data_IF_687809262376
#
_entry.id   IF_687809262376
#
_cell.length_a   1.000
_cell.length_b   1.000
_cell.length_c   1.000
_cell.angle_alpha   90.00
_cell.angle_beta   90.00
_cell.angle_gamma   90.00
#
_symmetry.space_group_name_H-M   'P 1'
#
loop_
_entity.id
_entity.type
_entity.pdbx_description
1 polymer ?
#
# COMPACT_ATOMS: atom_id res chain seq x y z
N UNK A 1 -3.99 11.37 -8.14
CA UNK A 1 -3.74 10.21 -7.11
C UNK A 1 -3.78 10.97 -5.70
N UNK A 2 -4.80 10.24 -4.53
CA UNK A 2 -4.67 10.15 -3.64
C UNK A 2 -3.50 10.79 -2.84
N UNK A 3 -2.56 11.87 -2.11
CA UNK A 3 -1.58 11.86 -1.80
C UNK A 3 -1.05 10.07 -0.62
N UNK A 4 -2.50 10.09 -0.25
CA UNK A 4 -1.98 9.07 1.30
C UNK A 4 -2.27 7.60 0.52
N UNK A 5 -2.40 7.66 -0.06
CA UNK A 5 -2.00 6.31 -0.91
C UNK A 5 -0.72 5.59 -1.60
N UNK A 6 -0.67 6.89 -2.37
CA UNK A 6 0.48 7.17 -2.90
C UNK A 6 2.17 7.04 -2.16
N UNK A 7 1.88 7.68 -0.96
CA UNK A 7 2.63 7.75 -0.28
C UNK A 7 3.25 6.15 0.90
N UNK A 8 2.04 5.76 1.26
CA UNK A 8 2.04 4.48 2.23
C UNK A 8 2.81 3.06 1.01
N UNK A 9 2.13 3.28 -0.67
CA UNK A 9 2.83 2.49 -1.54
C UNK A 9 4.16 2.85 -1.36
N UNK A 10 4.85 4.14 -1.69
CA UNK A 10 6.46 4.23 -1.76
C UNK A 10 6.82 4.51 -0.48
N UNK A 11 6.41 4.18 0.70
CA UNK A 11 6.84 3.51 1.92
C UNK A 11 6.92 2.39 1.85
N UNK A 12 5.98 1.60 1.36
CA UNK A 12 6.13 0.21 1.66
C UNK A 12 7.81 -0.66 0.57
N UNK A 13 6.98 0.22 -0.50
CA UNK A 13 8.13 -0.02 -1.63
C UNK A 13 9.30 0.37 -1.49
N UNK A 14 9.89 1.08 -0.50
CA UNK A 14 11.13 1.66 -0.41
C UNK A 14 11.73 1.23 1.41
N UNK A 15 11.10 0.41 2.00
CA UNK A 15 11.27 0.19 3.16
C UNK A 15 12.45 -0.90 2.95
N UNK A 16 13.77 -0.22 3.85
CA UNK A 16 15.24 -0.83 3.78
C UNK A 16 15.61 -1.81 4.75
N UNK A 17 15.23 -0.72 5.98
CA UNK A 17 15.85 -1.58 7.11
C UNK A 17 14.83 -0.83 8.52
N UNK A 18 14.18 -1.43 9.60
CA UNK A 18 13.71 -0.34 10.78
C UNK A 18 13.97 -1.79 12.27
N UNK A 19 14.47 -1.05 13.00
CA UNK A 19 14.62 -1.52 14.55
C UNK A 19 13.82 -1.54 15.77
N UNK A 20 13.10 -1.93 16.05
CA UNK A 20 12.79 -1.53 17.21
C UNK A 20 12.71 -2.29 18.48
N UNK A 21 13.34 -1.78 19.50
CA UNK A 21 13.69 -2.62 20.61
C UNK A 21 14.96 -3.92 20.46
N UNK A 22 14.88 -5.02 20.60
CA UNK A 22 15.85 -6.35 20.44
C UNK A 22 15.46 -6.58 18.77
N UNK A 23 14.03 -6.14 17.89
CA UNK A 23 14.09 -7.25 16.47
C UNK A 23 14.73 -5.65 15.64
N UNK A 24 15.30 -6.34 14.74
CA UNK A 24 15.37 -5.76 13.60
C UNK A 24 14.80 -6.52 12.49
N UNK A 25 13.95 -5.70 11.60
CA UNK A 25 13.83 -6.13 10.09
C UNK A 25 14.40 -5.28 8.80
N UNK A 26 14.96 -6.18 8.34
CA UNK A 26 15.75 -6.45 7.06
C UNK A 26 15.07 -5.93 5.64
N UNK A 27 15.23 -5.79 4.43
CA UNK A 27 14.23 -5.90 3.40
C UNK A 27 14.25 -7.29 2.64
N UNK A 28 15.92 -7.79 2.76
CA UNK A 28 16.44 -9.19 2.69
C UNK A 28 15.42 -10.30 3.22
N UNK A 29 14.63 -10.01 4.29
CA UNK A 29 14.37 -10.82 4.75
C UNK A 29 12.69 -10.96 4.20
N UNK A 30 12.08 -9.46 3.31
CA UNK A 30 10.77 -8.99 3.29
C UNK A 30 10.53 -10.01 1.53
N UNK A 31 9.80 -11.54 1.32
CA UNK A 31 9.57 -11.41 0.26
C UNK A 31 8.53 -11.41 -0.69
N UNK A 32 7.59 -10.26 -0.04
CA UNK A 32 6.30 -10.19 -0.69
C UNK A 32 6.08 -8.86 0.49
N UNK A 33 5.64 -7.77 -0.76
CA UNK A 33 5.36 -6.54 -0.34
C UNK A 33 3.51 -6.23 -0.66
N UNK A 34 2.65 -5.89 0.38
CA UNK A 34 1.13 -5.59 0.26
C UNK A 34 0.67 -4.78 0.86
N UNK A 35 -0.17 -3.74 0.61
CA UNK A 35 -1.02 -2.84 1.20
C UNK A 35 -2.33 -3.41 0.94
N UNK A 36 -2.45 -3.49 2.53
CA UNK A 36 -4.60 -3.32 2.64
C UNK A 36 -4.61 -1.96 2.95
N UNK A 37 -6.01 -2.12 2.10
CA UNK A 37 -6.62 -0.34 2.20
C UNK A 37 -8.46 -1.18 2.90
N UNK A 38 -8.94 -1.01 3.60
CA UNK A 38 -9.95 -0.56 3.76
C UNK A 38 -10.96 0.67 3.30
N UNK A 39 -11.73 0.48 2.23
CA UNK A 39 -12.63 1.68 2.07
C UNK A 39 -14.14 1.33 2.34
N UNK A 40 -14.82 2.81 2.52
CA UNK A 40 -16.25 2.56 2.73
C UNK A 40 -17.27 2.33 1.76
N UNK A 41 -17.88 1.17 1.82
CA UNK A 41 -19.49 0.83 1.10
C UNK A 41 -19.59 1.90 -0.17
N UNK A 42 -19.70 3.37 0.92
CA UNK A 42 -20.36 4.52 0.10
C UNK A 42 -19.07 5.43 -1.01
N UNK A 43 -17.63 4.35 -0.88
CA UNK A 43 -16.72 5.30 -1.88
C UNK A 43 -17.15 5.60 -3.37
N UNK A 44 -17.40 6.54 -3.92
CA UNK A 44 -17.83 7.00 -5.26
C UNK A 44 -16.90 6.42 -6.44
N UNK A 45 -17.28 6.75 -7.83
CA UNK A 45 -16.63 6.30 -8.69
C UNK A 45 -15.56 7.18 -9.14
N UNK A 46 -15.63 8.31 -8.73
CA UNK A 46 -14.46 8.98 -8.78
C UNK A 46 -13.30 8.89 -7.98
N UNK A 47 -13.97 8.57 -6.61
CA UNK A 47 -12.75 7.83 -5.47
C UNK A 47 -12.14 6.75 -6.44
N UNK A 48 -13.01 5.87 -6.55
CA UNK A 48 -12.46 4.03 -7.33
C UNK A 48 -11.30 4.20 -8.49
N UNK A 49 -11.97 5.69 -9.49
CA UNK A 49 -10.93 5.79 -10.31
C UNK A 49 -9.41 6.48 -9.27
N UNK A 50 -9.42 6.75 -8.59
CA UNK A 50 -7.96 7.33 -7.76
C UNK A 50 -7.54 5.56 -7.06
N UNK A 51 -8.43 5.07 -6.40
CA UNK A 51 -8.18 3.70 -5.83
C UNK A 51 -7.34 2.71 -7.11
N UNK A 52 -8.38 2.95 -8.22
CA UNK A 52 -7.52 1.65 -9.28
C UNK A 52 -6.04 2.52 -9.85
N UNK A 53 -6.04 3.61 -10.04
CA UNK A 53 -4.46 4.57 -10.25
C UNK A 53 -3.43 3.74 -9.34
N UNK A 54 -3.66 3.70 -7.78
CA UNK A 54 -2.98 3.75 -6.83
C UNK A 54 -2.73 2.14 -7.23
N UNK A 55 -3.80 0.84 -7.44
CA UNK A 55 -3.47 -0.16 -7.40
C UNK A 55 -2.41 -0.49 -8.81
N UNK A 56 -2.62 0.34 -9.82
CA UNK A 56 -1.77 0.48 -10.84
C UNK A 56 -0.35 0.86 -10.52
N UNK A 57 -0.21 1.64 -9.87
CA UNK A 57 0.89 2.30 -9.37
C UNK A 57 1.88 1.15 -8.86
N UNK A 58 0.66 1.24 -7.30
CA UNK A 58 1.33 0.37 -6.72
C UNK A 58 2.05 -1.56 -7.13
N UNK A 59 1.70 -1.71 -8.12
CA UNK A 59 2.05 -3.06 -8.81
C UNK A 59 3.05 -2.85 -9.83
N UNK A 60 3.49 -1.46 -10.16
CA UNK A 60 4.41 -0.64 -10.85
C UNK A 60 5.58 -0.93 -9.56
N UNK A 61 5.38 -0.99 -8.50
CA UNK A 61 6.38 -0.27 -7.70
C UNK A 61 7.39 -1.98 -6.45
N UNK A 62 6.33 -3.35 -7.72
CA UNK A 62 6.46 -4.26 -6.76
C UNK A 62 5.43 -4.59 -5.18
N UNK A 63 4.51 -3.39 -5.30
CA UNK A 63 3.27 -3.51 -3.76
C UNK A 63 2.24 -4.22 -4.32
N UNK A 64 1.47 -5.27 -3.90
CA UNK A 64 0.81 -5.57 -3.76
C UNK A 64 -0.99 -4.86 -3.13
N UNK A 65 -1.10 -3.77 -3.95
CA UNK A 65 -2.59 -3.09 -3.39
C UNK A 65 -3.43 -3.97 -3.39
N UNK A 66 -4.27 -5.01 -2.09
CA UNK A 66 -6.05 -4.94 -1.77
C UNK A 66 -7.00 -4.02 -1.37
N UNK A 67 -7.44 -3.75 -2.04
CA UNK A 67 -9.20 -3.28 -1.31
C UNK A 67 -10.32 -3.53 -0.96
N UNK A 68 -10.52 -3.58 0.11
CA UNK A 68 -11.71 -4.21 0.95
C UNK A 68 -12.61 -3.44 1.35
N UNK A 69 -13.93 -3.25 0.41
CA UNK A 69 -14.92 -2.58 0.74
C UNK A 69 -16.04 -2.66 2.13
N UNK A 70 -15.83 -2.29 3.50
CA UNK A 70 -16.40 -2.43 4.34
C UNK A 70 -17.72 -1.81 4.86
N UNK A 71 -18.19 -2.41 5.61
CA UNK A 71 -19.72 -1.62 5.70
C UNK A 71 -20.05 -0.76 6.99
#
# INVERSE_FOLDING_TARGET
MKPSLKGNIDAVANFMEASLETRTLTADEITARQLQVAVPSGTTPAQWQQINRAIQYGQSQGVKVIVTPVK
#
